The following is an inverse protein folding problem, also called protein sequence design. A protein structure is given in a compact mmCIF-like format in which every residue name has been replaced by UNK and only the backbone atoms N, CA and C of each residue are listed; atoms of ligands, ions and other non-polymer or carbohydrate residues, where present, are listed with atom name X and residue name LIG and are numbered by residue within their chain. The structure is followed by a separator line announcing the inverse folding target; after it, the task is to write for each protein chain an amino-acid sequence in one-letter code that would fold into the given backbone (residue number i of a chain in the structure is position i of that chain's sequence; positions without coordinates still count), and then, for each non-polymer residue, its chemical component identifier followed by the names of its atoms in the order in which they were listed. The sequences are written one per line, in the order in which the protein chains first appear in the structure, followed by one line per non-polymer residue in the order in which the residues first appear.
data_IF_379920211901
#
_entry.id   IF_379920211901
#
_cell.length_a   1.000
_cell.length_b   1.000
_cell.length_c   1.000
_cell.angle_alpha   90.00
_cell.angle_beta   90.00
_cell.angle_gamma   90.00
#
_symmetry.space_group_name_H-M   'P 1'
#
loop_
_entity.id
_entity.type
_entity.pdbx_description
1 polymer ?
#
# COMPACT_ATOMS: atom_id res chain seq x y z
N UNK A 1 -36.99 -46.18 58.61
CA UNK A 1 -36.62 -47.02 57.62
C UNK A 1 -36.89 -45.91 56.05
N UNK A 2 -36.45 -44.19 56.50
CA UNK A 2 -36.68 -43.22 55.92
C UNK A 2 -36.08 -42.38 56.21
N UNK A 3 -34.73 -42.41 55.31
CA UNK A 3 -33.78 -41.15 55.27
C UNK A 3 -32.66 -41.41 54.44
N UNK A 4 -32.59 -42.43 53.40
CA UNK A 4 -31.84 -42.57 52.73
C UNK A 4 -32.13 -42.16 51.43
N UNK A 5 -33.66 -42.04 50.70
CA UNK A 5 -34.19 -42.01 49.29
C UNK A 5 -34.53 -40.54 49.29
N UNK A 6 -34.02 -39.26 50.02
CA UNK A 6 -34.28 -38.10 50.13
C UNK A 6 -32.93 -37.87 49.32
N UNK A 7 -31.99 -38.30 49.85
CA UNK A 7 -30.22 -37.46 49.56
C UNK A 7 -30.45 -38.25 47.92
N UNK A 8 -30.74 -38.90 46.97
CA UNK A 8 -30.54 -39.28 46.17
C UNK A 8 -31.68 -38.24 45.29
N UNK A 9 -33.14 -37.78 45.72
CA UNK A 9 -33.26 -36.98 45.20
C UNK A 9 -32.96 -35.30 44.88
N UNK A 10 -31.53 -34.95 45.70
CA UNK A 10 -31.77 -33.77 45.73
C UNK A 10 -30.21 -33.67 44.60
N UNK A 11 -29.75 -34.53 44.80
CA UNK A 11 -27.97 -34.61 43.68
C UNK A 11 -29.04 -34.55 42.06
N UNK A 12 -29.99 -35.06 41.78
CA UNK A 12 -30.59 -34.97 40.55
C UNK A 12 -31.10 -34.00 39.88
N UNK A 13 -30.82 -33.06 40.90
CA UNK A 13 -31.51 -31.60 40.21
C UNK A 13 -30.46 -30.72 39.70
N UNK A 14 -29.17 -31.00 40.16
CA UNK A 14 -28.39 -30.05 39.31
C UNK A 14 -27.42 -29.99 38.31
N UNK A 15 -28.18 -31.23 37.29
CA UNK A 15 -27.40 -31.07 36.46
C UNK A 15 -27.96 -30.23 34.85
N UNK A 16 -28.76 -29.25 34.98
CA UNK A 16 -28.99 -28.52 34.17
C UNK A 16 -28.69 -27.48 34.51
N UNK A 17 -27.84 -27.58 34.02
CA UNK A 17 -27.18 -25.61 33.60
C UNK A 17 -26.39 -25.63 32.20
N UNK A 18 -27.34 -25.75 30.96
CA UNK A 18 -27.10 -25.87 29.95
C UNK A 18 -26.26 -24.03 29.93
N UNK A 19 -25.07 -23.69 29.40
CA UNK A 19 -24.18 -22.66 29.17
C UNK A 19 -25.33 -22.75 27.39
N UNK A 20 -26.03 -22.75 27.41
CA UNK A 20 -26.38 -21.98 25.90
C UNK A 20 -26.96 -20.65 25.47
N UNK A 21 -25.52 -20.54 26.04
CA UNK A 21 -25.38 -18.67 25.54
C UNK A 21 -23.91 -19.17 24.27
N UNK A 22 -24.29 -19.40 23.08
CA UNK A 22 -23.87 -18.45 21.98
C UNK A 22 -23.72 -17.54 22.32
N UNK A 23 -22.73 -16.89 22.89
CA UNK A 23 -22.87 -15.36 22.64
C UNK A 23 -22.04 -15.07 21.59
N UNK A 24 -22.80 -14.79 20.51
CA UNK A 24 -21.96 -14.08 19.23
C UNK A 24 -20.69 -13.21 19.83
N UNK A 25 -20.02 -13.47 19.87
CA UNK A 25 -18.57 -12.63 19.82
C UNK A 25 -18.86 -11.27 19.49
N UNK A 26 -18.67 -10.13 19.80
CA UNK A 26 -18.85 -8.95 19.41
C UNK A 26 -17.97 -9.28 18.21
N UNK A 27 -18.45 -8.45 16.88
CA UNK A 27 -17.15 -8.57 15.57
C UNK A 27 -16.23 -8.02 15.94
N UNK A 28 -15.23 -8.53 16.39
CA UNK A 28 -13.80 -7.93 16.96
C UNK A 28 -13.24 -8.10 15.74
N UNK A 29 -12.65 -7.04 15.19
CA UNK A 29 -11.58 -6.84 13.79
C UNK A 29 -10.28 -6.96 14.13
N UNK A 30 -9.69 -7.20 16.10
CA UNK A 30 -8.91 -7.54 16.86
C UNK A 30 -8.06 -9.00 16.65
N UNK A 31 -9.52 -9.81 16.63
CA UNK A 31 -8.95 -11.57 16.88
C UNK A 31 -8.40 -11.78 15.26
N UNK A 32 -8.70 -11.31 14.63
CA UNK A 32 -8.45 -12.17 13.30
C UNK A 32 -6.96 -11.09 12.23
N UNK A 33 -6.50 -10.20 13.05
CA UNK A 33 -4.95 -10.11 12.31
C UNK A 33 -4.27 -10.83 12.89
N UNK A 34 -3.87 -11.61 12.03
CA UNK A 34 -2.39 -11.83 11.42
C UNK A 34 -1.15 -10.91 10.93
N UNK A 35 -0.69 -10.72 12.76
CA UNK A 35 0.85 -9.71 11.98
C UNK A 35 1.86 -10.33 11.32
N UNK A 36 1.92 -11.86 11.20
CA UNK A 36 2.75 -12.50 10.45
C UNK A 36 2.69 -12.40 9.23
N UNK A 37 1.07 -12.12 8.47
CA UNK A 37 0.85 -12.18 7.37
C UNK A 37 0.51 -10.95 7.16
N UNK A 38 0.94 -9.61 7.71
CA UNK A 38 1.33 -8.43 7.57
C UNK A 38 2.61 -8.17 7.14
N UNK A 39 3.21 -8.59 7.91
CA UNK A 39 4.76 -8.76 7.78
C UNK A 39 4.92 -9.10 6.14
N UNK A 40 4.40 -10.23 5.90
CA UNK A 40 4.70 -10.63 4.50
C UNK A 40 3.97 -9.95 3.26
N UNK A 41 3.10 -8.93 3.82
CA UNK A 41 1.99 -8.05 2.97
C UNK A 41 3.18 -6.85 2.21
N UNK A 42 4.23 -6.38 3.64
CA UNK A 42 5.36 -5.64 3.71
C UNK A 42 6.36 -5.77 2.80
N UNK A 43 6.58 -6.92 2.77
CA UNK A 43 7.87 -7.55 2.41
C UNK A 43 8.06 -7.35 0.50
N UNK A 44 6.55 -8.24 0.23
CA UNK A 44 6.02 -8.37 -1.08
C UNK A 44 5.93 -6.83 -1.62
N UNK A 45 5.54 -5.76 -0.74
CA UNK A 45 5.06 -4.10 -1.15
C UNK A 45 6.50 -3.75 -1.50
N UNK A 46 7.44 -3.99 -1.00
CA UNK A 46 8.90 -3.53 -0.74
C UNK A 46 10.23 -4.31 -2.07
N UNK A 47 9.51 -5.15 -2.62
CA UNK A 47 10.29 -6.14 -3.22
C UNK A 47 9.14 -5.00 -4.93
N UNK A 48 8.06 -5.06 -4.75
CA UNK A 48 7.14 -5.10 -6.00
C UNK A 48 6.97 -3.64 -6.42
N UNK A 49 6.67 -2.55 -5.45
CA UNK A 49 6.23 -1.31 -5.60
C UNK A 49 7.16 -0.40 -6.54
N UNK A 50 6.56 0.26 -7.46
CA UNK A 50 7.13 0.72 -8.80
C UNK A 50 8.25 2.35 -7.66
N UNK A 51 7.36 2.48 -6.92
CA UNK A 51 7.72 3.73 -6.48
C UNK A 51 9.52 3.21 -5.72
N UNK A 52 9.03 2.26 -5.11
CA UNK A 52 10.53 1.37 -4.06
C UNK A 52 11.58 1.37 -5.38
N UNK A 53 11.36 1.16 -6.91
CA UNK A 53 12.22 1.21 -7.72
C UNK A 53 12.80 2.43 -8.26
N UNK A 54 11.73 3.45 -8.39
CA UNK A 54 12.29 4.87 -8.46
C UNK A 54 13.25 5.27 -7.55
N UNK A 55 13.27 4.89 -5.92
CA UNK A 55 14.05 5.37 -5.08
C UNK A 55 15.67 4.39 -5.25
N UNK A 56 15.19 3.45 -5.82
CA UNK A 56 16.68 2.84 -5.99
C UNK A 56 17.73 3.62 -6.92
N UNK A 57 16.74 3.67 -8.20
CA UNK A 57 16.97 4.25 -9.18
C UNK A 57 17.94 5.75 -8.66
N UNK A 58 17.43 6.42 -7.87
CA UNK A 58 18.32 7.91 -7.89
C UNK A 58 19.16 7.78 -6.86
N UNK A 59 19.25 6.84 -5.98
CA UNK A 59 20.46 6.19 -5.08
C UNK A 59 21.34 5.76 -5.63
N UNK A 60 20.98 4.82 -7.35
CA UNK A 60 21.96 4.69 -8.26
C UNK A 60 22.42 5.78 -9.15
N UNK A 61 21.71 7.29 -9.29
CA UNK A 61 21.85 8.36 -10.13
C UNK A 61 23.02 9.14 -9.27
N UNK A 62 22.73 9.57 -7.45
CA UNK A 62 23.35 10.08 -6.67
C UNK A 62 24.45 9.18 -6.48
N UNK A 63 24.48 7.57 -6.60
CA UNK A 63 26.20 7.25 -6.83
C UNK A 63 27.14 7.27 -7.85
N UNK A 64 26.44 7.44 -8.91
CA UNK A 64 26.81 7.51 -10.53
C UNK A 64 27.25 9.28 -10.49
N UNK A 65 26.71 9.99 -9.40
CA UNK A 65 26.74 11.70 -9.55
C UNK A 65 28.64 11.58 -8.92
N UNK A 66 28.42 10.81 -7.58
CA UNK A 66 29.66 10.82 -6.96
C UNK A 66 31.04 10.57 -7.81
N UNK A 67 30.59 9.65 -8.39
CA UNK A 67 31.93 8.97 -9.50
C UNK A 67 31.92 9.89 -10.49
N UNK A 68 31.32 10.65 -11.26
CA UNK A 68 31.35 12.28 -12.12
C UNK A 68 32.07 13.20 -11.31
N UNK A 69 31.92 13.54 -10.11
CA UNK A 69 32.23 14.31 -9.46
C UNK A 69 33.77 14.02 -9.45
N UNK A 70 34.17 12.55 -8.95
CA UNK A 70 35.36 11.71 -8.35
C UNK A 70 36.05 12.73 -10.03
N UNK A 71 35.68 12.42 -10.94
CA UNK A 71 36.47 12.13 -12.02
C UNK A 71 36.41 13.42 -12.59
N UNK A 72 35.72 14.49 -12.06
CA UNK A 72 35.94 16.07 -12.25
C UNK A 72 37.47 16.65 -12.30
N UNK A 73 38.48 15.93 -11.51
CA UNK A 73 39.70 16.22 -11.30
C UNK A 73 40.25 16.40 -12.55
N UNK A 74 39.90 15.19 -13.23
CA UNK A 74 40.91 15.52 -14.49
C UNK A 74 40.30 16.78 -15.60
N UNK A 75 38.79 17.27 -15.78
CA UNK A 75 38.71 18.44 -16.05
C UNK A 75 39.24 19.59 -16.79
N UNK A 76 40.61 19.74 -15.34
CA UNK A 76 40.90 21.18 -15.58
C UNK A 76 42.09 21.38 -16.88
N UNK A 77 42.26 20.12 -17.36
CA UNK A 77 43.31 20.07 -18.23
C UNK A 77 42.51 20.22 -20.04
N UNK A 78 42.45 20.96 -20.70
CA UNK A 78 42.06 21.14 -21.89
C UNK A 78 43.33 21.00 -22.76
N UNK A 79 42.83 20.08 -23.93
CA UNK A 79 44.43 20.59 -25.28
C UNK A 79 43.09 21.08 -26.30
N UNK A 80 43.62 21.97 -26.75
CA UNK A 80 42.54 22.52 -28.08
C UNK A 80 43.71 22.61 -29.04
N UNK A 81 43.44 22.03 -30.32
CA UNK A 81 44.18 22.38 -31.69
C UNK A 81 42.99 23.13 -32.51
N UNK A 82 43.80 24.13 -32.95
CA UNK A 82 43.05 25.21 -34.25
C UNK A 82 44.17 25.41 -35.40
N UNK A 83 43.57 24.98 -36.61
CA UNK A 83 44.15 25.86 -37.74
C UNK A 83 43.71 26.51 -38.50
N UNK A 84 44.42 27.48 -38.53
CA UNK A 84 44.11 28.51 -39.59
C UNK A 84 44.52 29.04 -40.51
N UNK A 85 44.33 28.98 -41.75
CA UNK A 85 44.85 29.05 -43.26
C UNK A 85 44.79 29.85 -43.92
N UNK A 86 46.42 30.79 -43.81
CA UNK A 86 46.77 31.73 -44.05
C UNK A 86 46.03 33.19 -45.41
N UNK A 87 45.31 32.43 -45.81
CA UNK A 87 44.63 33.00 -47.23
C UNK A 87 43.64 34.19 -46.89
N UNK A 88 43.35 34.90 -45.88
CA UNK A 88 42.55 36.18 -46.33
C UNK A 88 42.87 37.26 -45.45
N UNK A 89 43.64 38.03 -45.75
CA UNK A 89 44.08 39.53 -45.22
C UNK A 89 43.08 40.15 -45.54
N UNK A 90 42.16 39.62 -44.11
CA UNK A 90 40.81 40.41 -43.48
C UNK A 90 41.16 41.87 -42.83
N UNK A 91 41.28 43.04 -43.79
CA UNK A 91 41.63 44.49 -43.43
C UNK A 91 40.67 44.81 -42.27
N UNK A 92 39.35 44.32 -41.28
CA UNK A 92 38.70 44.33 -40.48
C UNK A 92 39.02 43.83 -39.43
N UNK A 93 39.91 42.59 -39.50
CA UNK A 93 40.48 41.86 -38.62
C UNK A 93 41.67 40.75 -38.78
N UNK A 94 42.71 41.80 -38.58
CA UNK A 94 43.79 41.05 -38.74
C UNK A 94 43.99 39.81 -37.97
N UNK A 95 44.43 39.10 -38.58
CA UNK A 95 44.83 37.48 -37.88
C UNK A 95 45.92 37.46 -38.11
N UNK A 96 46.92 37.71 -37.05
CA UNK A 96 48.46 38.28 -36.59
C UNK A 96 49.24 36.80 -36.37
N UNK A 97 48.25 35.41 -36.27
CA UNK A 97 48.78 34.41 -35.97
C UNK A 97 48.14 33.31 -37.33
N UNK A 98 49.12 32.84 -38.50
CA UNK A 98 48.81 31.68 -39.39
C UNK A 98 49.23 30.59 -38.79
N UNK A 99 49.08 29.42 -39.76
CA UNK A 99 49.22 27.86 -39.25
C UNK A 99 48.53 27.31 -38.24
N UNK A 100 49.79 26.10 -37.24
CA UNK A 100 48.74 25.28 -36.38
C UNK A 100 49.24 25.54 -35.18
N UNK A 101 48.07 26.34 -33.99
CA UNK A 101 48.18 26.53 -33.23
C UNK A 101 47.59 25.46 -31.76
N UNK A 102 48.35 24.63 -31.10
CA UNK A 102 48.43 24.26 -30.29
C UNK A 102 47.97 24.66 -28.68
N UNK A 103 46.88 24.77 -27.94
CA UNK A 103 46.86 25.51 -26.46
C UNK A 103 46.77 24.59 -25.68
N UNK A 104 47.26 24.74 -24.24
CA UNK A 104 47.01 23.49 -23.22
C UNK A 104 46.45 24.83 -22.41
N UNK A 105 45.28 24.76 -21.81
CA UNK A 105 44.69 25.35 -20.49
C UNK A 105 44.24 24.93 -19.35
N UNK A 106 44.92 25.29 -17.98
CA UNK A 106 44.25 24.66 -16.84
C UNK A 106 44.05 25.33 -15.89
N UNK A 107 42.39 25.00 -15.65
CA UNK A 107 41.54 25.95 -14.57
C UNK A 107 41.90 25.50 -13.53
N UNK A 108 42.90 26.19 -12.39
CA UNK A 108 43.08 25.90 -11.25
C UNK A 108 41.93 26.17 -10.32
N UNK A 109 40.62 27.08 -10.51
CA UNK A 109 40.09 27.09 -10.19
C UNK A 109 38.75 26.31 -9.58
N UNK A 110 38.64 25.00 -10.84
CA UNK A 110 37.89 24.11 -10.84
C UNK A 110 38.70 22.47 -9.78
N UNK A 111 40.13 22.89 -9.94
CA UNK A 111 40.46 21.99 -8.86
C UNK A 111 40.27 22.69 -7.23
N UNK A 112 40.20 23.49 -7.19
CA UNK A 112 39.94 24.18 -5.44
C UNK A 112 38.77 23.92 -5.16
N UNK A 113 38.44 23.73 -6.09
CA UNK A 113 36.14 23.51 -5.89
C UNK A 113 35.69 21.86 -5.90
N UNK A 114 36.83 20.83 -5.75
CA UNK A 114 36.72 19.46 -6.38
C UNK A 114 36.47 18.67 -4.72
N UNK A 115 37.43 18.83 -3.57
CA UNK A 115 36.66 18.13 -2.57
C UNK A 115 35.06 18.85 -1.89
N UNK A 116 34.74 20.35 -1.95
CA UNK A 116 33.63 20.35 -2.01
C UNK A 116 32.57 20.23 -3.00
N UNK A 117 32.28 19.42 -3.82
CA UNK A 117 31.87 18.99 -4.86
C UNK A 117 31.46 17.42 -4.92
N UNK A 118 32.66 16.89 -4.33
CA UNK A 118 32.22 15.46 -3.88
C UNK A 118 31.86 15.48 -2.34
N UNK A 119 31.99 16.33 -1.49
CA UNK A 119 31.14 16.55 -0.50
C UNK A 119 29.86 16.69 -0.65
N UNK A 120 29.93 17.73 -1.37
CA UNK A 120 28.13 17.86 -1.42
C UNK A 120 27.06 16.55 -1.92
N UNK A 121 28.15 16.03 -3.29
CA UNK A 121 27.47 14.57 -3.52
C UNK A 121 27.59 13.50 -3.25
N UNK A 122 28.27 13.36 -1.56
CA UNK A 122 27.86 12.35 -1.22
C UNK A 122 26.81 12.72 0.10
N UNK A 123 26.69 14.12 0.33
CA UNK A 123 25.12 14.42 1.35
C UNK A 123 24.47 14.12 0.49
N UNK A 124 23.94 14.47 -1.06
CA UNK A 124 22.94 14.34 -1.86
C UNK A 124 22.98 12.65 -1.84
N UNK A 125 23.56 11.87 -1.73
CA UNK A 125 23.35 10.72 -1.34
C UNK A 125 23.01 10.12 -0.20
N UNK A 126 23.76 10.70 0.79
CA UNK A 126 22.71 10.65 2.18
C UNK A 126 21.13 11.07 2.18
N UNK A 127 20.70 12.26 1.02
CA UNK A 127 19.33 12.28 0.95
C UNK A 127 18.47 11.27 0.66
N UNK A 128 19.17 11.13 -0.34
CA UNK A 128 18.28 10.40 -1.38
C UNK A 128 18.03 8.62 -0.27
N UNK A 129 19.12 8.55 0.42
CA UNK A 129 19.24 7.01 1.46
C UNK A 129 17.67 7.49 2.33
N UNK A 130 18.15 8.57 2.94
CA UNK A 130 17.28 9.03 3.66
C UNK A 130 15.72 8.93 3.50
N UNK A 131 15.63 9.72 2.43
CA UNK A 131 13.90 9.54 1.78
C UNK A 131 13.76 8.03 1.32
N UNK A 132 14.06 7.08 0.90
CA UNK A 132 14.21 6.12 0.99
C UNK A 132 13.52 5.30 1.97
N UNK A 133 14.24 5.58 3.20
CA UNK A 133 13.91 4.89 4.69
C UNK A 133 12.80 5.44 4.89
N UNK A 134 12.25 6.97 5.00
CA UNK A 134 11.08 7.64 5.07
C UNK A 134 10.12 7.03 4.55
N UNK A 135 10.30 6.71 2.99
CA UNK A 135 9.30 6.52 2.12
C UNK A 135 8.96 4.53 2.16
N UNK A 136 10.10 3.76 3.27
CA UNK A 136 9.52 2.65 3.47
C UNK A 136 8.73 2.64 4.96
N UNK A 137 8.89 3.71 5.58
CA UNK A 137 7.77 3.66 6.83
C UNK A 137 6.87 4.51 6.57
N UNK A 138 6.18 5.17 5.16
CA UNK A 138 5.30 5.48 4.83
C UNK A 138 4.70 4.38 3.89
N UNK A 139 5.07 3.40 3.22
CA UNK A 139 4.90 2.44 2.60
C UNK A 139 4.22 1.41 3.86
N UNK A 140 4.54 0.75 4.97
CA UNK A 140 4.48 0.07 5.47
C UNK A 140 3.01 0.40 6.80
N UNK A 141 3.28 1.58 6.58
CA UNK A 141 1.85 2.62 7.20
C UNK A 141 0.80 2.20 6.33
N UNK A 142 0.97 2.63 5.26
CA UNK A 142 0.23 2.40 4.19
C UNK A 142 -0.29 1.02 4.04
N UNK A 143 0.51 -0.15 3.48
CA UNK A 143 0.19 -1.71 3.77
C UNK A 143 -0.79 -1.84 5.06
N UNK A 144 -0.49 -1.43 5.73
CA UNK A 144 -1.07 -1.86 7.45
C UNK A 144 -2.83 -1.15 7.42
N UNK A 145 -2.69 -0.01 7.02
CA UNK A 145 -4.22 0.36 6.64
C UNK A 145 -5.08 -0.17 5.76
N UNK A 146 -4.22 -0.48 4.63
CA UNK A 146 -5.07 -0.93 3.67
C UNK A 146 -5.81 -2.24 3.80
N UNK A 147 -4.86 -3.11 4.26
CA UNK A 147 -4.91 -4.39 5.60
C UNK A 147 -5.99 -4.51 5.92
N UNK A 148 -5.72 -3.15 6.84
CA UNK A 148 -7.02 -3.30 8.25
C UNK A 148 -8.78 -2.63 7.28
N UNK A 149 -8.70 -1.85 6.43
CA UNK A 149 -9.66 -1.59 5.78
C UNK A 149 -10.15 -2.77 4.89
N UNK A 150 -9.09 -3.51 3.75
CA UNK A 150 -9.70 -5.17 3.45
C UNK A 150 -10.38 -5.96 4.48
N UNK A 151 -9.79 -5.90 5.87
CA UNK A 151 -10.29 -7.03 6.75
C UNK A 151 -11.66 -6.44 7.31
N UNK A 152 -11.92 -4.71 7.72
CA UNK A 152 -12.80 -4.64 7.93
C UNK A 152 -14.18 -4.75 6.56
N UNK A 153 -14.22 -4.31 5.26
CA UNK A 153 -15.08 -4.43 4.40
C UNK A 153 -15.50 -5.96 4.30
N UNK A 154 -14.48 -7.21 4.64
CA UNK A 154 -14.89 -8.87 4.54
C UNK A 154 -15.51 -9.05 5.55
N UNK A 155 -15.33 -8.39 6.46
CA UNK A 155 -16.49 -8.40 7.92
C UNK A 155 -17.66 -8.20 7.52
N UNK A 156 -17.61 -6.98 7.21
CA UNK A 156 -18.88 -6.09 6.84
C UNK A 156 -19.67 -7.08 6.06
N UNK A 157 -18.93 -7.20 4.81
CA UNK A 157 -19.90 -7.85 3.46
C UNK A 157 -20.23 -9.38 4.48
N UNK A 158 -19.59 -9.68 4.83
CA UNK A 158 -20.16 -11.20 5.87
C UNK A 158 -21.41 -11.33 6.76
N UNK A 159 -20.97 -9.99 7.49
CA UNK A 159 -22.34 -9.87 8.12
C UNK A 159 -23.98 -9.49 7.60
N UNK A 160 -22.83 -8.51 6.32
CA UNK A 160 -23.89 -8.39 5.97
C UNK A 160 -25.32 -9.33 4.46
N UNK A 161 -24.55 -10.26 4.61
CA UNK A 161 -24.37 -11.58 3.58
C UNK A 161 -25.65 -12.20 4.61
N UNK A 162 -25.44 -11.86 5.71
CA UNK A 162 -26.44 -12.38 6.99
C UNK A 162 -27.64 -12.35 7.05
N UNK A 163 -27.82 -10.90 7.31
CA UNK A 163 -28.64 -9.86 7.41
C UNK A 163 -29.65 -10.20 6.56
N UNK A 164 -29.13 -10.33 4.78
CA UNK A 164 -29.76 -10.22 3.63
C UNK A 164 -30.52 -11.58 3.73
N UNK A 165 -29.63 -12.54 4.14
CA UNK A 165 -30.25 -14.15 3.83
C UNK A 165 -31.36 -13.80 4.93
N UNK A 166 -31.49 -13.36 6.34
CA UNK A 166 -32.18 -13.35 7.10
C UNK A 166 -33.58 -12.48 6.71
N UNK A 167 -33.86 -10.98 6.40
CA UNK A 167 -34.23 -10.54 5.61
C UNK A 167 -35.05 -11.11 4.22
N UNK A 168 -34.58 -12.03 4.00
CA UNK A 168 -35.30 -13.14 2.15
C UNK A 168 -35.94 -13.77 2.67
N UNK A 169 -35.45 -14.71 3.87
CA UNK A 169 -36.62 -15.69 4.95
C UNK A 169 -37.61 -14.79 5.35
N UNK A 170 -37.60 -14.17 6.46
CA UNK A 170 -38.99 -13.09 6.34
C UNK A 170 -39.76 -12.89 5.46
N UNK A 171 -39.05 -12.57 4.92
CA UNK A 171 -39.78 -11.53 3.40
C UNK A 171 -40.73 -12.75 3.00
N UNK A 172 -39.95 -14.12 2.20
CA UNK A 172 -40.65 -15.12 2.22
C UNK A 172 -41.63 -15.52 2.99
N UNK A 173 -41.62 -15.81 3.91
CA UNK A 173 -42.48 -16.46 5.32
C UNK A 173 -43.42 -15.48 5.47
N UNK A 174 -43.52 -13.86 5.11
CA UNK A 174 -44.84 -13.12 5.24
C UNK A 174 -45.55 -12.87 3.76
N UNK A 175 -44.66 -12.89 2.94
CA UNK A 175 -45.44 -12.98 1.70
C UNK A 175 -46.30 -14.79 1.49
N UNK A 176 -45.96 -15.62 2.38
CA UNK A 176 -47.18 -17.07 2.04
C UNK A 176 -47.81 -17.14 3.19
N UNK A 177 -47.45 -16.32 4.42
CA UNK A 177 -48.88 -15.86 5.25
C UNK A 177 -49.78 -14.65 4.63
N UNK A 178 -49.26 -13.80 4.02
CA UNK A 178 -50.49 -12.92 3.42
C UNK A 178 -51.22 -13.32 2.65
N UNK A 179 -50.75 -14.76 1.59
CA UNK A 179 -51.71 -15.09 0.44
C UNK A 179 -52.93 -16.41 0.70
N UNK A 180 -52.23 -16.56 2.33
CA UNK A 180 -53.20 -17.16 3.05
C UNK A 180 -53.92 -16.54 4.00
N UNK A 181 -53.95 -14.59 3.79
CA UNK A 181 -54.91 -13.93 4.81
C UNK A 181 -54.59 -13.65 6.32
N UNK A 182 -53.42 -14.40 6.21
CA UNK A 182 -53.08 -14.66 7.76
C UNK A 182 -52.33 -13.30 8.70
N UNK A 183 -52.00 -12.65 7.08
CA UNK A 183 -50.63 -11.18 8.24
C UNK A 183 -51.65 -9.88 7.23
N UNK A 184 -51.41 -8.83 7.57
CA UNK A 184 -51.89 -7.33 6.93
C UNK A 184 -50.95 -7.17 5.57
N UNK A 185 -51.42 -6.28 5.06
CA UNK A 185 -50.75 -6.11 3.88
C UNK A 185 -49.50 -5.30 4.10
N UNK A 186 -49.82 -4.43 4.91
CA UNK A 186 -48.40 -3.62 5.97
C UNK A 186 -47.58 -3.88 6.44
N UNK A 187 -47.90 -5.28 6.87
CA UNK A 187 -46.57 -6.31 7.68
C UNK A 187 -45.80 -6.56 6.39
N UNK A 188 -46.71 -7.41 5.27
CA UNK A 188 -45.78 -8.10 4.21
C UNK A 188 -44.73 -7.00 3.22
N UNK A 189 -45.88 -5.38 3.41
CA UNK A 189 -44.87 -4.58 2.95
C UNK A 189 -43.77 -4.12 3.68
N UNK A 190 -43.91 -4.28 4.55
CA UNK A 190 -42.33 -3.79 5.76
C UNK A 190 -41.32 -4.46 5.65
N UNK A 191 -41.46 -6.12 5.46
CA UNK A 191 -40.86 -7.11 5.22
C UNK A 191 -40.14 -6.70 3.58
N UNK A 192 -41.00 -6.53 2.99
CA UNK A 192 -40.46 -6.39 1.52
C UNK A 192 -39.32 -5.28 1.50
N UNK A 193 -39.85 -3.96 2.23
CA UNK A 193 -38.99 -2.83 2.50
C UNK A 193 -37.72 -3.18 2.83
N UNK A 194 -37.58 -4.11 3.92
CA UNK A 194 -36.73 -4.40 4.79
C UNK A 194 -35.56 -4.80 3.70
N UNK A 195 -36.18 -5.94 3.06
CA UNK A 195 -35.65 -7.04 2.01
C UNK A 195 -34.61 -6.01 1.37
N UNK A 196 -35.32 -4.84 0.64
CA UNK A 196 -34.57 -4.07 -0.63
C UNK A 196 -33.62 -3.85 -0.03
N UNK A 197 -33.45 -3.24 1.26
CA UNK A 197 -32.87 -2.01 2.08
C UNK A 197 -31.90 -2.94 2.27
N UNK A 198 -31.92 -3.94 2.91
CA UNK A 198 -30.99 -4.92 3.06
C UNK A 198 -30.06 -5.58 2.18
N UNK A 199 -30.49 -5.45 0.78
CA UNK A 199 -29.73 -5.71 -0.72
C UNK A 199 -29.60 -5.03 -0.98
N UNK A 200 -29.84 -3.63 -0.56
CA UNK A 200 -28.75 -2.30 -1.52
C UNK A 200 -27.79 -2.23 -0.24
N UNK A 201 -27.97 -2.39 0.94
CA UNK A 201 -26.74 -2.78 2.05
C UNK A 201 -25.97 -3.69 1.66
N UNK A 202 -26.10 -4.30 1.11
CA UNK A 202 -25.41 -6.07 0.54
C UNK A 202 -24.26 -5.72 -0.59
N UNK A 203 -24.73 -4.89 -1.99
CA UNK A 203 -24.83 -4.30 -2.78
C UNK A 203 -23.80 -3.30 -2.66
N UNK A 204 -23.62 -2.30 -1.76
CA UNK A 204 -22.95 -1.28 -1.16
C UNK A 204 -21.38 -2.10 -0.67
N UNK A 205 -21.80 -2.91 -0.07
CA UNK A 205 -20.42 -3.62 0.93
C UNK A 205 -19.78 -4.57 -0.13
N UNK A 206 -20.27 -5.30 -0.89
CA UNK A 206 -20.01 -5.44 -1.87
C UNK A 206 -18.56 -5.18 -2.98
N UNK A 207 -19.14 -3.85 -3.27
CA UNK A 207 -18.13 -2.65 -4.01
C UNK A 207 -17.30 -2.66 -2.91
N UNK A 208 -17.60 -1.72 -1.92
CA UNK A 208 -16.41 -1.31 -0.74
C UNK A 208 -15.55 -2.68 -0.55
N UNK A 209 -15.93 -4.13 -0.43
CA UNK A 209 -14.90 -4.98 -0.23
C UNK A 209 -13.98 -4.97 -1.89
N UNK A 210 -14.31 -5.21 -2.42
CA UNK A 210 -13.96 -5.05 -4.10
C UNK A 210 -12.95 -3.82 -4.20
N UNK A 211 -13.49 -2.74 -3.78
CA UNK A 211 -12.23 -1.50 -3.51
C UNK A 211 -11.17 -2.14 -2.87
N UNK A 212 -11.49 -2.43 -1.51
CA UNK A 212 -10.38 -2.35 -0.46
C UNK A 212 -9.45 -3.36 -1.18
N UNK A 213 -9.91 -4.78 -1.76
CA UNK A 213 -9.71 -5.74 -1.98
C UNK A 213 -8.28 -4.84 -3.10
N UNK A 214 -8.67 -4.59 -4.15
CA UNK A 214 -8.13 -3.81 -5.47
C UNK A 214 -7.10 -2.79 -5.26
N UNK A 215 -7.05 -1.86 -3.78
CA UNK A 215 -6.57 -0.80 -3.20
C UNK A 215 -5.36 -1.49 -2.44
N UNK A 216 -5.43 -2.76 -2.16
CA UNK A 216 -4.11 -3.75 -1.25
C UNK A 216 -3.29 -4.23 -2.14
N UNK A 217 -4.21 -4.78 -3.49
CA UNK A 217 -3.46 -5.54 -3.97
C UNK A 217 -2.60 -4.48 -5.25
N UNK A 218 -3.03 -2.86 -5.13
CA UNK A 218 -2.08 -1.81 -6.38
C UNK A 218 -0.57 -1.81 -5.44
N UNK A 219 -1.08 -1.94 -3.95
CA UNK A 219 0.53 -1.91 -3.39
C UNK A 219 1.40 -2.77 -3.27
N UNK A 220 1.22 -4.43 -3.52
CA UNK A 220 1.77 -5.31 -3.73
C UNK A 220 2.56 -5.64 -5.03
N UNK A 221 1.43 -5.33 -6.05
CA UNK A 221 2.00 -5.63 -7.33
C UNK A 221 1.54 -6.77 -7.68
N UNK A 222 0.60 -7.38 -6.78
CA UNK A 222 0.76 -8.61 -7.24
C UNK A 222 -1.07 -9.17 -6.44
N UNK A 223 -1.65 -10.47 -7.07
CA UNK A 223 -2.99 -10.50 -6.35
C UNK A 223 -3.27 -11.07 -5.13
N UNK A 224 -4.22 -10.89 -3.98
CA UNK A 224 -3.81 -11.41 -2.83
C UNK A 224 -4.27 -13.30 -2.53
N UNK A 225 -4.42 -13.68 -3.75
CA UNK A 225 -4.60 -15.16 -4.22
C UNK A 225 -3.10 -15.39 -4.16
N UNK A 226 -2.45 -14.82 -4.40
CA UNK A 226 -0.92 -15.06 -5.08
C UNK A 226 -0.43 -14.73 -3.94
N UNK A 227 -0.40 -14.86 -2.54
CA UNK A 227 0.29 -14.60 -1.59
C UNK A 227 0.14 -15.74 -1.33
N UNK A 228 0.20 -16.90 -0.94
CA UNK A 228 1.07 -18.30 -0.48
C UNK A 228 1.03 -18.11 0.39
#
# INVERSE_FOLDING_TARGET
MIKRVTLISIVAFIFIFNPSNAQEAPVSLMDDISYVFVEKLIAIAKENYPRVKSHNSRIAMAKGNIINQKMTWLSPLSLNYVYSPANTLNLTNPTFFSGYQIGFSFNLGSVLQYPGNVKRAREELTIELLSRDEYYLSLVTEVKSRYFTYLAEYKSLKLLNYTNQDALNLANMLKDRYKKGEVAFTEYNTAATALSTSTQAKLNAESSFLRAKASLEELLGIRLEEVN
#
